data_IF_679522496574
#
_entry.id   IF_679522496574
#
_cell.length_a   1.000
_cell.length_b   1.000
_cell.length_c   1.000
_cell.angle_alpha   90.00
_cell.angle_beta   90.00
_cell.angle_gamma   90.00
#
_symmetry.space_group_name_H-M   'P 1'
#
loop_
_entity.id
_entity.type
_entity.pdbx_description
1 polymer ?
#
# COMPACT_ATOMS: atom_id res chain seq x y z
N UNK A 1 -18.66 -60.39 -21.91
CA UNK A 1 -17.80 -61.99 -22.07
C UNK A 1 -16.67 -61.54 -23.28
N UNK A 2 -16.02 -62.43 -23.03
CA UNK A 2 -14.42 -62.20 -23.74
C UNK A 2 -14.34 -62.07 -24.85
N UNK A 3 -13.08 -61.49 -25.42
CA UNK A 3 -11.43 -62.71 -25.83
C UNK A 3 -10.48 -61.01 -25.75
N UNK A 4 -9.57 -60.80 -25.47
CA UNK A 4 -8.28 -62.47 -25.03
C UNK A 4 -7.52 -61.68 -26.36
N UNK A 5 -6.63 -61.36 -25.83
CA UNK A 5 -4.92 -61.49 -26.95
C UNK A 5 -3.72 -60.52 -26.62
N UNK A 6 -2.69 -60.50 -26.08
CA UNK A 6 -1.57 -61.54 -25.80
C UNK A 6 -0.50 -61.04 -26.80
N UNK A 7 0.42 -60.01 -26.28
CA UNK A 7 1.96 -60.80 -26.62
C UNK A 7 2.67 -60.80 -27.66
N UNK A 8 3.72 -59.47 -27.49
CA UNK A 8 5.20 -60.23 -28.00
C UNK A 8 6.06 -59.31 -26.68
N UNK A 9 7.04 -59.74 -26.29
CA UNK A 9 8.40 -59.35 -25.51
C UNK A 9 9.30 -59.74 -27.02
N UNK A 10 10.24 -59.05 -27.00
CA UNK A 10 11.77 -59.34 -26.69
C UNK A 10 12.73 -58.16 -26.47
N UNK A 11 13.85 -58.70 -25.61
CA UNK A 11 14.92 -57.55 -25.23
C UNK A 11 16.02 -57.86 -26.62
N UNK A 12 16.95 -56.60 -26.97
CA UNK A 12 18.30 -56.42 -26.96
C UNK A 12 19.26 -55.26 -26.56
N UNK A 13 19.54 -55.81 -25.29
CA UNK A 13 21.49 -55.20 -25.74
C UNK A 13 22.23 -55.20 -26.75
N UNK A 14 23.16 -54.93 -27.12
CA UNK A 14 24.14 -53.40 -26.31
C UNK A 14 25.04 -53.28 -27.38
N UNK A 15 26.15 -52.21 -27.20
CA UNK A 15 26.87 -51.65 -26.32
C UNK A 15 27.89 -50.25 -26.33
N UNK A 16 28.45 -49.73 -25.47
CA UNK A 16 29.48 -48.82 -25.62
C UNK A 16 30.26 -48.34 -26.59
N UNK A 17 30.25 -47.10 -27.01
CA UNK A 17 31.50 -46.45 -27.57
C UNK A 17 31.81 -45.23 -26.56
N UNK A 18 32.94 -45.16 -26.29
CA UNK A 18 33.39 -43.71 -25.30
C UNK A 18 34.08 -42.56 -25.50
N UNK A 19 34.24 -41.83 -24.69
CA UNK A 19 35.05 -40.26 -25.00
C UNK A 19 33.73 -39.31 -25.14
N UNK A 20 33.90 -37.90 -25.14
CA UNK A 20 34.47 -36.94 -24.52
C UNK A 20 33.63 -36.12 -23.23
N UNK A 21 34.72 -35.75 -22.71
CA UNK A 21 34.67 -34.70 -21.08
C UNK A 21 34.27 -33.51 -21.30
N UNK A 22 33.21 -32.68 -21.55
CA UNK A 22 32.89 -31.21 -21.72
C UNK A 22 32.62 -30.95 -20.49
N UNK A 23 33.27 -30.39 -19.24
CA UNK A 23 32.45 -29.99 -17.99
C UNK A 23 32.07 -28.09 -18.49
N UNK A 24 30.57 -28.24 -17.90
CA UNK A 24 29.83 -26.96 -18.51
C UNK A 24 28.91 -26.62 -17.68
N UNK A 25 29.68 -26.35 -16.36
CA UNK A 25 29.15 -25.78 -14.82
C UNK A 25 28.09 -24.62 -15.35
N UNK A 26 26.95 -24.42 -15.69
CA UNK A 26 26.17 -23.85 -15.66
C UNK A 26 25.42 -23.06 -13.94
N UNK A 27 25.90 -22.70 -13.83
CA UNK A 27 25.39 -21.69 -12.46
C UNK A 27 24.35 -21.39 -12.89
N UNK A 28 23.16 -21.87 -12.13
CA UNK A 28 22.01 -21.38 -12.13
C UNK A 28 21.70 -19.99 -11.77
N UNK A 29 21.52 -19.13 -12.89
CA UNK A 29 20.93 -18.23 -12.50
C UNK A 29 19.37 -17.95 -12.20
N UNK A 30 18.79 -18.03 -11.22
CA UNK A 30 17.35 -17.90 -10.23
C UNK A 30 17.74 -16.27 -10.23
N UNK A 31 16.91 -16.03 -10.90
CA UNK A 31 16.30 -14.67 -11.04
C UNK A 31 15.68 -14.59 -9.05
N UNK A 32 16.30 -14.22 -8.54
CA UNK A 32 15.85 -13.59 -7.42
C UNK A 32 15.34 -12.50 -7.02
N UNK A 33 14.37 -12.07 -7.52
CA UNK A 33 13.62 -10.73 -6.97
C UNK A 33 14.17 -10.36 -5.93
N UNK A 34 15.60 -9.75 -5.66
CA UNK A 34 15.20 -8.89 -4.45
C UNK A 34 14.42 -8.15 -4.39
N UNK A 35 13.02 -8.65 -3.46
CA UNK A 35 12.42 -7.10 -2.73
C UNK A 35 13.31 -6.65 -1.78
N UNK A 36 13.16 -4.83 -2.26
CA UNK A 36 14.14 -4.35 -1.52
C UNK A 36 14.02 -4.28 -0.04
N UNK A 37 14.56 -4.97 0.75
CA UNK A 37 14.54 -5.69 1.90
C UNK A 37 15.50 -3.58 2.55
N UNK A 38 14.50 -2.75 2.50
CA UNK A 38 15.16 -1.71 2.85
C UNK A 38 15.29 -2.01 4.30
N UNK A 39 16.86 -1.89 5.03
CA UNK A 39 16.90 -1.71 6.41
C UNK A 39 15.70 -0.77 7.13
N UNK A 40 15.40 -1.45 8.01
CA UNK A 40 14.40 -0.86 9.00
C UNK A 40 15.37 0.06 9.88
N UNK A 41 15.43 1.46 9.50
CA UNK A 41 15.87 2.33 10.51
C UNK A 41 14.68 2.55 11.39
N UNK A 42 14.76 3.69 12.44
CA UNK A 42 13.38 3.94 13.33
C UNK A 42 12.39 4.32 12.12
N UNK A 43 11.26 3.99 11.86
CA UNK A 43 10.34 4.90 10.91
C UNK A 43 10.54 6.22 11.01
N UNK A 44 11.03 6.72 10.10
CA UNK A 44 10.87 8.10 9.71
C UNK A 44 9.08 7.89 9.38
N UNK A 45 8.69 9.25 10.58
CA UNK A 45 6.95 9.61 10.07
C UNK A 45 6.99 9.75 9.05
N UNK A 46 6.43 9.20 7.89
CA UNK A 46 6.46 8.93 6.31
C UNK A 46 6.16 10.49 5.98
N UNK A 47 7.31 11.41 5.87
CA UNK A 47 7.09 12.44 5.87
C UNK A 47 5.89 13.81 5.34
N UNK A 48 5.32 13.61 5.63
CA UNK A 48 4.30 14.77 4.98
C UNK A 48 4.96 16.45 5.39
N UNK A 49 4.60 16.48 4.03
CA UNK A 49 5.54 18.02 3.94
C UNK A 49 5.10 19.24 4.46
N UNK A 50 5.29 20.10 4.66
CA UNK A 50 4.69 21.55 4.65
C UNK A 50 3.89 21.68 3.76
N UNK A 51 2.74 22.42 3.58
CA UNK A 51 1.34 22.41 2.38
C UNK A 51 0.70 20.96 2.77
N UNK A 52 1.13 19.87 2.89
CA UNK A 52 0.06 19.02 2.78
C UNK A 52 -0.68 18.65 4.24
N UNK A 53 -1.99 17.96 3.93
CA UNK A 53 -2.43 17.29 4.69
C UNK A 53 -2.57 15.60 4.29
N UNK A 54 -1.86 14.57 5.64
CA UNK A 54 -1.56 13.58 5.31
C UNK A 54 -2.36 12.30 6.21
N UNK A 55 -3.10 11.62 5.63
CA UNK A 55 -4.09 10.39 6.21
C UNK A 55 -3.60 9.64 5.94
N UNK A 56 -4.25 8.99 7.13
CA UNK A 56 -3.54 6.79 7.10
C UNK A 56 -4.59 6.40 7.98
N UNK A 57 -4.55 5.18 6.88
CA UNK A 57 -6.02 3.95 6.98
C UNK A 57 -6.12 3.83 8.55
N UNK A 58 -4.94 3.65 9.20
CA UNK A 58 -4.87 3.26 10.48
C UNK A 58 -4.18 4.14 11.40
N UNK A 59 -4.23 4.07 12.94
CA UNK A 59 -4.00 4.68 14.11
C UNK A 59 -2.58 4.75 13.93
N UNK A 60 -1.98 5.62 14.87
CA UNK A 60 -0.24 5.81 15.28
C UNK A 60 0.31 5.70 13.49
N UNK A 61 -0.29 6.62 12.69
CA UNK A 61 0.72 6.98 11.28
C UNK A 61 0.59 5.86 10.37
N UNK A 62 -0.32 4.51 10.70
CA UNK A 62 -0.41 3.21 10.03
C UNK A 62 -0.71 2.81 8.62
N UNK A 63 -0.57 1.47 8.04
CA UNK A 63 -1.09 1.30 7.09
C UNK A 63 -1.06 2.54 5.70
N UNK A 64 -2.12 2.35 4.80
CA UNK A 64 -1.84 3.23 3.51
C UNK A 64 -2.10 4.63 4.04
N UNK A 65 -1.10 5.72 3.20
CA UNK A 65 -1.43 7.26 3.11
C UNK A 65 -1.85 7.87 1.84
N UNK A 66 -2.25 8.82 2.18
CA UNK A 66 -3.45 9.70 1.46
C UNK A 66 -2.74 10.79 1.81
N UNK A 67 -1.79 11.65 1.01
CA UNK A 67 -1.21 12.89 0.95
C UNK A 67 -2.25 13.89 -0.17
N UNK A 68 -2.32 15.12 0.21
CA UNK A 68 -3.63 16.12 0.09
C UNK A 68 -2.54 17.50 -0.64
N UNK A 69 -1.88 18.07 -1.35
CA UNK A 69 -1.45 19.56 -1.23
C UNK A 69 -2.22 20.32 -1.37
N UNK A 70 -2.22 21.21 -0.83
CA UNK A 70 -2.52 22.91 -0.32
C UNK A 70 -2.96 23.19 -1.87
N UNK A 71 -2.19 22.86 -2.83
CA UNK A 71 -2.00 23.77 -4.17
C UNK A 71 -3.24 22.86 -5.21
N UNK A 72 -3.49 21.65 -4.66
CA UNK A 72 -4.12 21.01 -5.64
C UNK A 72 -6.03 20.64 -5.10
N UNK A 73 -6.29 21.83 -3.50
CA UNK A 73 -7.41 21.76 -3.53
C UNK A 73 -8.23 22.87 -3.09
N UNK A 74 -9.50 22.56 -3.67
CA UNK A 74 -10.60 24.12 -3.28
C UNK A 74 -10.80 24.32 -2.40
N UNK A 75 -10.46 25.56 -1.50
CA UNK A 75 -10.38 26.08 -0.11
C UNK A 75 -12.53 26.26 0.18
N UNK A 76 -12.83 25.77 1.28
CA UNK A 76 -14.16 25.95 1.84
C UNK A 76 -15.05 24.89 1.13
N UNK A 77 -14.37 23.67 -0.04
CA UNK A 77 -15.28 23.06 -0.35
C UNK A 77 -14.93 21.13 0.53
N UNK A 78 -15.64 20.48 -0.06
CA UNK A 78 -16.02 19.38 0.52
C UNK A 78 -14.85 18.75 -0.36
N UNK A 79 -13.90 17.93 0.58
CA UNK A 79 -13.11 16.82 -0.77
C UNK A 79 -13.45 15.49 0.49
N UNK A 80 -14.30 14.54 -0.64
CA UNK A 80 -14.41 12.94 -0.21
C UNK A 80 -13.19 12.30 -0.43
N UNK A 81 -12.66 11.31 0.58
CA UNK A 81 -11.87 10.17 0.29
C UNK A 81 -12.42 9.06 -0.79
N UNK A 82 -11.46 8.45 -1.50
CA UNK A 82 -12.16 7.55 -2.38
C UNK A 82 -12.84 6.68 -1.64
N UNK A 83 -14.28 5.74 -2.21
CA UNK A 83 -15.24 5.27 -2.01
C UNK A 83 -14.39 3.62 -1.17
N UNK A 84 -14.79 3.51 -0.23
CA UNK A 84 -14.17 2.43 0.64
C UNK A 84 -13.22 2.52 1.34
N UNK A 85 -12.64 3.31 1.10
CA UNK A 85 -11.65 4.09 2.02
C UNK A 85 -11.84 5.02 3.47
N UNK A 86 -11.22 5.24 4.44
CA UNK A 86 -11.14 5.88 5.93
C UNK A 86 -9.88 6.02 6.26
N UNK A 87 -9.96 7.06 7.24
CA UNK A 87 -8.40 7.70 7.84
C UNK A 87 -8.89 7.57 9.42
N UNK A 88 -7.91 6.88 10.13
CA UNK A 88 -7.82 7.07 11.75
C UNK A 88 -6.72 7.72 12.32
N UNK A 89 -5.79 8.22 11.36
CA UNK A 89 -4.93 9.14 12.16
C UNK A 89 -4.37 10.28 10.90
N UNK A 90 -4.09 11.41 11.51
CA UNK A 90 -3.34 12.52 10.80
C UNK A 90 -2.25 13.19 10.86
N UNK A 91 -1.67 14.24 9.95
CA UNK A 91 -1.26 15.79 10.79
C UNK A 91 -1.73 16.25 9.22
N UNK A 92 -2.10 17.38 10.08
CA UNK A 92 -2.46 18.74 9.08
C UNK A 92 -0.94 19.82 9.08
N UNK A 93 -0.50 19.97 8.07
CA UNK A 93 0.73 20.88 7.81
C UNK A 93 0.53 21.65 6.69
N UNK A 94 -0.71 22.31 5.94
CA UNK A 94 -1.03 22.77 4.99
C UNK A 94 -1.45 24.22 5.81
N UNK A 95 -1.02 24.77 6.74
CA UNK A 95 -0.50 25.65 7.00
C UNK A 95 -1.91 26.88 7.37
N UNK A 96 -3.47 25.82 6.62
CA UNK A 96 -5.20 26.48 7.36
C UNK A 96 -5.59 25.39 8.36
N UNK A 97 -6.20 25.95 8.69
CA UNK A 97 -7.43 25.21 9.63
C UNK A 97 -7.83 23.76 8.60
N UNK A 98 -8.19 22.91 8.91
CA UNK A 98 -8.86 21.29 8.56
C UNK A 98 -9.87 20.51 9.22
N UNK A 99 -11.08 21.14 8.76
CA UNK A 99 -12.34 20.54 9.57
C UNK A 99 -12.34 18.74 8.62
N UNK A 100 -12.42 17.92 9.63
CA UNK A 100 -12.35 16.39 9.01
C UNK A 100 -13.78 15.38 9.57
N UNK A 101 -14.52 14.63 8.97
CA UNK A 101 -16.44 14.49 8.74
C UNK A 101 -15.88 12.89 8.60
N UNK A 102 -16.72 12.52 9.64
CA UNK A 102 -17.63 10.80 9.52
C UNK A 102 -18.20 10.57 8.08
N UNK A 103 -19.11 11.82 8.12
CA UNK A 103 -19.73 11.59 6.67
C UNK A 103 -18.85 11.93 5.29
N UNK A 104 -19.11 11.06 4.42
CA UNK A 104 -18.13 11.30 3.49
C UNK A 104 -18.30 12.17 2.07
N UNK A 105 -19.86 13.27 2.84
CA UNK A 105 -20.17 14.73 1.94
C UNK A 105 -20.38 15.94 2.71
N UNK A 106 -19.24 15.70 3.64
CA UNK A 106 -19.11 16.40 5.24
C UNK A 106 -20.30 17.20 6.44
N UNK A 107 -21.12 16.28 5.96
CA UNK A 107 -22.11 16.60 6.59
C UNK A 107 -22.27 16.37 8.25
N UNK A 108 -23.10 18.05 8.71
CA UNK A 108 -22.11 18.08 9.73
C UNK A 108 -23.46 17.53 10.99
N UNK A 109 -24.76 16.55 10.31
CA UNK A 109 -25.26 15.56 11.38
C UNK A 109 -24.75 14.71 11.94
N UNK A 110 -23.69 14.30 11.41
CA UNK A 110 -22.45 13.16 11.66
C UNK A 110 -21.13 13.97 13.04
N UNK A 111 -20.43 12.91 13.16
CA UNK A 111 -18.96 13.21 13.85
C UNK A 111 -17.85 14.48 13.63
N UNK A 112 -17.72 15.53 13.68
CA UNK A 112 -16.75 16.38 12.69
C UNK A 112 -15.69 16.82 13.65
N UNK A 113 -14.98 17.27 13.58
CA UNK A 113 -13.43 18.36 14.17
C UNK A 113 -12.41 18.64 13.30
N UNK A 114 -12.16 20.08 13.83
CA UNK A 114 -11.54 21.01 13.12
C UNK A 114 -9.63 21.00 13.87
N UNK A 115 -9.08 20.82 12.93
CA UNK A 115 -7.29 20.88 13.64
C UNK A 115 -7.04 22.13 12.72
N UNK A 116 -5.89 23.11 13.96
CA UNK A 116 -5.28 23.97 13.22
C UNK A 116 -4.12 23.46 12.29
N UNK A 117 -3.44 24.51 11.14
CA UNK A 117 -2.57 24.17 10.10
C UNK A 117 -1.15 24.24 10.36
N UNK A 118 -0.79 24.39 12.13
CA UNK A 118 0.80 24.93 12.58
C UNK A 118 1.14 23.70 12.73
N UNK A 119 0.80 22.37 12.33
CA UNK A 119 1.11 21.23 12.29
C UNK A 119 0.42 19.91 13.49
N UNK A 120 -0.56 20.04 13.50
CA UNK A 120 -1.47 19.08 14.34
C UNK A 120 -1.05 17.82 13.65
N UNK A 121 -0.60 16.45 14.64
CA UNK A 121 -0.64 15.66 14.67
C UNK A 121 -1.55 14.49 15.29
N UNK A 122 -2.66 13.56 14.71
CA UNK A 122 -3.30 13.01 15.40
C UNK A 122 -3.23 12.11 15.30
N UNK A 123 -2.62 10.92 16.55
CA UNK A 123 -2.66 9.56 16.27
C UNK A 123 -3.65 8.33 16.47
N UNK A 124 -4.77 8.90 16.88
CA UNK A 124 -6.16 8.54 16.38
C UNK A 124 -7.15 9.48 16.74
N UNK A 125 -8.03 9.39 15.57
CA UNK A 125 -9.48 9.85 15.31
C UNK A 125 -10.19 9.62 16.10
N UNK A 126 -10.96 10.37 16.54
CA UNK A 126 -12.18 9.38 17.67
C UNK A 126 -13.39 9.16 17.00
N UNK A 127 -13.34 8.85 15.31
CA UNK A 127 -14.14 8.58 14.05
C UNK A 127 -13.49 8.44 12.89
N UNK A 128 -13.74 7.11 12.34
CA UNK A 128 -13.85 7.23 10.98
C UNK A 128 -13.46 8.57 10.31
N UNK A 129 -12.70 9.30 9.50
CA UNK A 129 -12.35 10.20 8.88
C UNK A 129 -12.97 9.95 7.27
N UNK A 130 -13.82 10.72 6.65
CA UNK A 130 -14.37 10.10 5.35
C UNK A 130 -14.29 11.09 4.36
N UNK A 131 -14.29 12.35 4.44
CA UNK A 131 -13.91 13.64 3.97
C UNK A 131 -13.37 14.77 5.17
N UNK A 132 -13.19 15.77 3.89
CA UNK A 132 -12.59 17.15 4.57
C UNK A 132 -12.70 18.02 4.38
N UNK A 133 -12.62 19.35 4.50
CA UNK A 133 -12.48 20.91 4.46
C UNK A 133 -11.29 21.56 5.01
N UNK A 134 -10.74 22.26 4.00
CA UNK A 134 -9.58 23.22 3.93
C UNK A 134 -10.56 24.40 3.84
N UNK A 135 -9.80 25.54 5.36
CA UNK A 135 -10.45 26.50 5.49
C UNK A 135 -9.71 27.62 5.36
N UNK A 136 -9.89 29.04 5.28
CA UNK A 136 -9.43 30.30 5.25
C UNK A 136 -8.30 30.20 6.35
N UNK A 137 -7.58 30.99 6.30
CA UNK A 137 -6.90 31.41 7.52
C UNK A 137 -7.08 32.29 8.86
#
# INVERSE_FOLDING_TARGET
MRTCRITRRITRTSTTTTLAATVLALTALIPSTAGTAHAAGPPTLGACATGQLCLWAKPEFKGARQTHELSNLDINSCTALPAGTSAQSLTNRTGRPVTTYQSAECAETGEFQTYPGDGVWLPQSPYQVRAFKVWER
#
